data_IF_608610039806
#
_entry.id   IF_608610039806
#
_cell.length_a   1.000
_cell.length_b   1.000
_cell.length_c   1.000
_cell.angle_alpha   90.00
_cell.angle_beta   90.00
_cell.angle_gamma   90.00
#
_symmetry.space_group_name_H-M   'P 1'
#
loop_
_entity.id
_entity.type
_entity.pdbx_description
1 polymer ?
#
# COMPACT_ATOMS: atom_id res chain seq x y z
N UNK A 1 -25.07 -11.50 39.57
CA UNK A 1 -24.76 -12.27 38.13
C UNK A 1 -25.90 -11.43 37.03
N UNK A 2 -26.81 -11.21 37.29
CA UNK A 2 -27.93 -10.46 36.41
C UNK A 2 -27.42 -9.32 36.04
N UNK A 3 -26.38 -8.27 36.60
CA UNK A 3 -25.89 -6.63 36.50
C UNK A 3 -25.00 -7.39 35.27
N UNK A 4 -24.23 -7.92 35.45
CA UNK A 4 -23.09 -8.07 34.80
C UNK A 4 -23.09 -8.78 32.95
N UNK A 5 -24.21 -9.56 33.00
CA UNK A 5 -24.80 -10.06 31.49
C UNK A 5 -25.65 -9.03 31.08
N UNK A 6 -26.00 -7.76 31.86
CA UNK A 6 -26.85 -6.91 31.52
C UNK A 6 -25.97 -5.72 30.46
N UNK A 7 -24.99 -5.58 31.26
CA UNK A 7 -23.91 -4.79 31.21
C UNK A 7 -22.85 -5.47 29.68
N UNK A 8 -22.89 -6.94 29.73
CA UNK A 8 -21.93 -7.66 28.30
C UNK A 8 -23.19 -7.58 27.15
N UNK A 9 -24.47 -7.66 27.47
CA UNK A 9 -25.27 -7.35 26.25
C UNK A 9 -25.31 -6.32 25.94
N UNK A 10 -25.50 -4.79 26.47
CA UNK A 10 -25.48 -3.69 25.98
C UNK A 10 -24.17 -3.45 25.22
N UNK A 11 -22.91 -3.92 25.38
CA UNK A 11 -21.47 -3.90 24.71
C UNK A 11 -22.01 -4.55 23.23
N UNK A 12 -22.22 -5.54 23.55
CA UNK A 12 -22.28 -6.33 22.37
C UNK A 12 -23.40 -5.56 21.20
N UNK A 13 -24.42 -4.66 21.11
CA UNK A 13 -25.43 -3.66 20.67
C UNK A 13 -25.15 -2.19 19.99
N UNK A 14 -23.90 -2.19 20.61
CA UNK A 14 -23.70 -1.07 19.71
C UNK A 14 -23.07 -0.43 18.89
N UNK A 15 -23.40 0.39 17.74
CA UNK A 15 -22.95 0.53 16.28
C UNK A 15 -21.64 1.24 17.24
N UNK A 16 -20.53 0.86 16.06
CA UNK A 16 -19.28 1.12 16.12
C UNK A 16 -19.19 2.55 15.01
N UNK A 17 -18.34 4.24 15.50
CA UNK A 17 -18.14 4.93 14.88
C UNK A 17 -16.51 4.83 14.23
N UNK A 18 -16.07 5.05 13.57
CA UNK A 18 -14.79 4.32 12.73
C UNK A 18 -14.04 5.62 12.17
N UNK A 19 -13.09 6.02 12.30
CA UNK A 19 -12.16 7.03 12.13
C UNK A 19 -10.96 6.14 10.98
N UNK A 20 -10.90 6.66 9.97
CA UNK A 20 -9.73 6.12 9.21
C UNK A 20 -9.18 7.41 8.80
N UNK A 21 -7.60 6.96 9.04
CA UNK A 21 -6.75 8.44 8.83
C UNK A 21 -5.71 7.73 7.71
N UNK A 22 -5.79 8.90 7.01
CA UNK A 22 -4.26 8.64 5.50
C UNK A 22 -3.40 9.52 5.42
N UNK A 23 -2.80 9.66 4.18
CA UNK A 23 -2.51 10.64 3.84
C UNK A 23 -2.32 10.81 2.41
N UNK A 24 -2.52 11.87 1.78
CA UNK A 24 -2.27 12.12 0.25
C UNK A 24 -1.13 12.34 -0.39
N UNK A 25 0.19 11.82 0.48
CA UNK A 25 1.84 11.69 -0.07
C UNK A 25 1.61 10.29 -0.28
N UNK A 26 1.50 10.00 -1.54
CA UNK A 26 1.19 8.22 -1.77
C UNK A 26 -0.28 7.98 -2.21
N UNK A 27 -0.71 7.64 -3.37
CA UNK A 27 -1.87 7.05 -3.98
C UNK A 27 -2.39 5.71 -3.15
N UNK A 28 -1.57 4.91 -2.83
CA UNK A 28 -1.51 3.81 -2.21
C UNK A 28 -2.49 3.45 -0.71
N UNK A 29 -1.92 4.62 0.21
CA UNK A 29 -2.23 4.61 1.38
C UNK A 29 -4.00 5.19 1.43
N UNK A 30 -4.06 5.99 0.53
CA UNK A 30 -5.61 6.66 0.34
C UNK A 30 -6.11 5.34 -0.28
N UNK A 31 -6.11 4.82 -1.49
CA UNK A 31 -6.93 3.68 -1.58
C UNK A 31 -6.99 2.45 -0.58
N UNK A 32 -5.80 2.10 -0.26
CA UNK A 32 -6.60 1.69 1.00
C UNK A 32 -7.07 1.88 2.41
N UNK A 33 -7.22 3.19 2.68
CA UNK A 33 -8.18 3.62 3.26
C UNK A 33 -9.80 3.51 2.75
N UNK A 34 -9.60 3.66 1.54
CA UNK A 34 -11.13 4.06 0.61
C UNK A 34 -11.12 2.66 0.50
N UNK A 35 -10.76 1.44 0.66
CA UNK A 35 -11.11 0.03 0.53
C UNK A 35 -12.04 -0.52 1.53
N UNK A 36 -10.73 -0.08 2.69
CA UNK A 36 -11.45 0.02 4.03
C UNK A 36 -12.49 0.63 4.46
N UNK A 37 -12.79 1.84 4.10
CA UNK A 37 -14.16 2.26 4.21
C UNK A 37 -15.11 2.07 3.85
N UNK A 38 -15.29 1.10 2.35
CA UNK A 38 -16.05 0.82 1.76
C UNK A 38 -16.50 -0.41 2.47
N UNK A 39 -16.27 -1.21 3.13
CA UNK A 39 -15.98 -2.46 3.62
C UNK A 39 -17.04 -2.39 4.90
N UNK A 40 -16.40 -1.05 6.05
CA UNK A 40 -16.83 -0.36 7.17
C UNK A 40 -18.26 -0.43 6.47
N UNK A 41 -18.20 0.65 5.74
CA UNK A 41 -19.71 0.97 5.44
C UNK A 41 -20.71 -0.12 5.57
N UNK A 42 -20.11 -0.98 5.03
CA UNK A 42 -21.48 -2.32 4.52
C UNK A 42 -21.36 -2.97 6.02
N UNK A 43 -20.75 -2.65 6.86
CA UNK A 43 -20.70 -3.93 8.32
C UNK A 43 -22.06 -2.74 9.01
N UNK A 44 -22.84 -4.50 9.78
CA UNK A 44 -24.17 -4.09 10.22
C UNK A 44 -24.02 -3.53 11.72
N UNK A 45 -22.75 -3.74 12.14
CA UNK A 45 -22.13 -3.62 13.56
C UNK A 45 -21.88 -1.57 13.42
N UNK A 46 -21.43 -1.27 12.03
CA UNK A 46 -20.94 0.36 12.06
C UNK A 46 -22.27 1.59 12.17
N UNK A 47 -21.72 2.59 12.99
CA UNK A 47 -22.98 3.49 12.95
C UNK A 47 -22.34 4.10 11.72
N UNK A 48 -21.17 4.41 12.21
CA UNK A 48 -21.19 5.77 11.11
C UNK A 48 -19.67 5.82 10.38
N UNK A 49 -18.94 5.64 9.58
CA UNK A 49 -17.43 5.89 9.23
C UNK A 49 -17.14 7.20 8.60
N UNK A 50 -15.70 7.70 8.61
CA UNK A 50 -15.36 9.31 8.53
C UNK A 50 -13.89 8.62 7.97
N UNK A 51 -13.56 9.13 6.45
CA UNK A 51 -12.52 9.09 6.50
C UNK A 51 -11.29 10.62 5.90
N UNK A 52 -10.21 10.77 6.73
CA UNK A 52 -9.90 12.05 6.62
C UNK A 52 -8.43 11.57 6.10
N UNK A 53 -8.13 12.61 5.68
CA UNK A 53 -6.22 12.97 5.30
C UNK A 53 -5.91 13.59 6.51
N UNK A 54 -4.36 13.41 6.99
CA UNK A 54 -4.03 13.91 8.35
C UNK A 54 -3.37 15.39 8.04
N UNK A 55 -3.19 15.51 6.73
CA UNK A 55 -2.13 16.30 6.45
C UNK A 55 -3.41 17.80 6.37
N UNK A 56 -4.33 18.01 6.39
CA UNK A 56 -5.71 18.61 6.55
C UNK A 56 -5.70 19.26 7.95
N UNK A 57 -5.31 18.45 8.84
CA UNK A 57 -5.35 18.99 10.27
C UNK A 57 -3.59 19.62 10.38
N UNK A 58 -2.76 19.75 9.51
CA UNK A 58 -1.68 20.32 9.66
C UNK A 58 -1.60 21.82 8.75
N UNK A 59 -0.69 23.01 9.48
CA UNK A 59 -0.56 23.96 8.61
C UNK A 59 -0.16 24.09 7.33
N UNK A 60 -0.71 24.97 6.77
CA UNK A 60 -0.50 24.90 4.71
C UNK A 60 0.81 24.78 4.59
N UNK A 61 1.68 25.56 5.06
CA UNK A 61 3.45 25.26 4.85
C UNK A 61 3.65 23.77 4.97
N UNK A 62 3.71 23.15 5.92
CA UNK A 62 3.85 22.17 5.88
C UNK A 62 3.39 20.97 5.39
N UNK A 63 1.86 21.00 5.07
CA UNK A 63 1.41 20.06 3.96
C UNK A 63 1.96 20.43 2.58
N UNK A 64 2.23 21.46 1.86
CA UNK A 64 2.56 22.03 1.08
C UNK A 64 4.32 22.00 0.93
N UNK A 65 5.02 22.00 1.58
CA UNK A 65 5.96 21.37 1.82
C UNK A 65 6.12 19.77 1.67
N UNK A 66 5.31 18.60 2.70
CA UNK A 66 5.41 17.48 2.53
C UNK A 66 5.33 16.92 1.32
N UNK A 67 4.11 17.45 0.33
CA UNK A 67 3.37 16.47 -0.49
C UNK A 67 4.53 17.20 -1.46
N UNK A 68 5.07 18.24 -1.55
CA UNK A 68 6.14 18.37 -2.90
C UNK A 68 7.36 18.02 -2.50
N UNK A 69 7.83 17.89 -1.31
CA UNK A 69 9.56 17.64 -1.00
C UNK A 69 8.84 15.90 -1.55
N UNK A 70 8.25 15.24 -1.29
CA UNK A 70 8.27 14.01 -1.51
C UNK A 70 8.31 13.52 -2.99
N UNK A 71 7.43 14.55 -3.51
CA UNK A 71 6.97 14.22 -4.81
C UNK A 71 8.21 14.61 -5.71
N UNK A 72 9.24 15.69 -5.44
CA UNK A 72 10.95 15.87 -5.92
C UNK A 72 11.41 15.49 -5.55
N UNK A 73 11.86 14.50 -3.87
CA UNK A 73 12.82 13.33 -3.83
C UNK A 73 12.17 12.34 -4.68
N UNK A 74 11.39 11.72 -5.20
CA UNK A 74 11.25 10.72 -5.69
C UNK A 74 11.09 11.27 -7.27
N UNK A 75 11.40 11.74 -7.99
CA UNK A 75 11.65 12.15 -9.52
C UNK A 75 12.86 12.75 -9.56
N UNK A 76 13.50 13.88 -8.35
CA UNK A 76 14.89 14.44 -8.77
C UNK A 76 16.08 14.10 -7.76
N UNK A 77 15.71 13.68 -6.91
CA UNK A 77 16.95 12.66 -6.41
C UNK A 77 16.27 10.85 -5.43
N UNK A 78 16.32 10.28 -6.13
CA UNK A 78 15.62 8.69 -5.75
C UNK A 78 17.12 8.30 -5.02
N UNK A 79 18.14 8.37 -5.10
CA UNK A 79 19.43 8.08 -4.28
C UNK A 79 19.41 8.26 -3.28
N UNK A 80 19.11 9.44 -2.64
CA UNK A 80 19.29 10.23 -1.92
C UNK A 80 17.79 9.77 -0.56
N UNK A 81 16.57 9.48 -1.19
CA UNK A 81 16.10 9.10 -0.69
C UNK A 81 15.66 7.69 -0.06
N UNK A 82 16.31 6.93 -0.97
CA UNK A 82 16.80 5.42 -0.96
C UNK A 82 17.96 5.37 0.31
N UNK A 83 19.11 6.17 0.79
CA UNK A 83 19.56 6.59 1.42
C UNK A 83 19.27 6.69 2.72
N UNK A 84 18.27 7.75 3.10
CA UNK A 84 17.61 8.21 3.76
C UNK A 84 16.23 7.63 4.34
N UNK A 85 16.20 6.60 3.58
CA UNK A 85 15.01 5.22 4.37
C UNK A 85 15.83 4.28 5.05
N UNK A 86 17.09 4.24 4.14
CA UNK A 86 18.01 3.03 5.23
C UNK A 86 18.27 3.64 6.39
N UNK A 87 18.90 5.09 6.24
CA UNK A 87 19.59 5.77 7.88
C UNK A 87 18.03 5.73 8.68
N UNK A 88 16.74 5.78 8.19
CA UNK A 88 16.13 6.05 9.10
C UNK A 88 15.05 4.83 9.63
N UNK A 89 15.72 3.22 8.83
CA UNK A 89 15.18 2.02 9.37
C UNK A 89 16.06 1.50 10.51
N UNK A 90 16.24 2.46 11.72
CA UNK A 90 16.65 1.85 13.37
C UNK A 90 15.45 2.11 13.93
N UNK A 91 14.89 0.53 14.16
CA UNK A 91 13.58 0.39 15.10
C UNK A 91 14.10 1.10 16.65
N UNK A 92 12.83 1.74 17.04
CA UNK A 92 12.65 2.45 18.21
C UNK A 92 13.35 4.08 18.57
N UNK A 93 14.58 4.13 17.27
CA UNK A 93 15.22 5.89 17.27
C UNK A 93 14.49 6.53 16.38
N UNK A 94 13.22 6.90 17.35
CA UNK A 94 12.48 7.80 16.46
C UNK A 94 12.55 9.07 17.06
N UNK A 95 13.59 9.72 17.65
CA UNK A 95 14.13 11.22 18.21
C UNK A 95 13.76 11.99 16.90
N UNK A 96 14.41 12.09 15.84
CA UNK A 96 13.90 12.76 14.68
C UNK A 96 12.86 13.07 14.00
N UNK A 97 11.94 12.18 14.24
CA UNK A 97 10.59 11.98 14.17
C UNK A 97 9.57 12.53 15.26
N UNK A 98 9.79 12.40 16.62
CA UNK A 98 9.02 12.34 17.54
C UNK A 98 9.54 14.45 17.95
N UNK A 99 10.55 14.81 17.57
CA UNK A 99 11.26 16.08 17.70
C UNK A 99 10.34 16.93 16.31
N UNK A 100 9.81 16.58 15.52
CA UNK A 100 9.07 17.23 14.27
C UNK A 100 7.76 16.60 14.80
N UNK A 101 7.28 15.68 15.44
CA UNK A 101 5.51 15.66 16.02
C UNK A 101 5.60 16.38 16.94
N UNK A 102 6.40 16.76 18.17
CA UNK A 102 6.14 17.83 19.07
C UNK A 102 6.35 19.23 18.74
N UNK A 103 6.69 19.81 17.41
CA UNK A 103 6.36 20.92 16.91
C UNK A 103 5.49 21.07 15.68
N UNK A 104 4.86 20.03 15.74
CA UNK A 104 3.37 20.04 14.83
C UNK A 104 2.04 20.68 16.09
N UNK A 105 1.58 21.51 15.08
CA UNK A 105 0.36 21.93 15.71
C UNK A 105 -1.17 20.79 15.60
N UNK A 106 -0.85 20.05 16.40
CA UNK A 106 -1.61 18.64 16.63
C UNK A 106 -2.95 19.20 16.92
N UNK A 107 -3.50 20.52 17.66
CA UNK A 107 -4.56 21.11 18.13
C UNK A 107 -6.13 20.92 17.22
N UNK A 108 -5.64 21.37 15.87
CA UNK A 108 -7.36 20.85 15.24
C UNK A 108 -7.23 19.43 15.04
N UNK A 109 -6.77 18.28 14.67
CA UNK A 109 -6.63 17.15 14.93
C UNK A 109 -7.22 16.70 16.21
N UNK A 110 -6.91 17.03 17.28
CA UNK A 110 -6.95 16.32 18.57
C UNK A 110 -8.78 17.32 18.60
N UNK A 111 -9.02 18.17 18.61
CA UNK A 111 -10.54 18.51 18.56
C UNK A 111 -11.10 17.95 17.40
N UNK A 112 -10.96 17.36 16.61
CA UNK A 112 -11.80 16.55 15.05
C UNK A 112 -11.94 15.18 15.81
N UNK A 113 -10.77 14.47 16.37
CA UNK A 113 -11.16 12.94 17.29
C UNK A 113 -11.98 13.38 18.07
N UNK A 114 -11.64 14.29 19.10
CA UNK A 114 -12.81 14.33 20.56
C UNK A 114 -13.98 14.62 19.82
N UNK A 115 -14.17 15.54 18.82
CA UNK A 115 -15.70 15.56 18.66
C UNK A 115 -16.42 14.31 17.56
N UNK A 116 -15.51 13.76 17.28
CA UNK A 116 -15.85 12.68 16.18
C UNK A 116 -16.13 11.33 17.37
N UNK A 117 -15.33 11.31 18.44
CA UNK A 117 -15.58 10.45 19.16
C UNK A 117 -15.42 8.98 18.85
N UNK A 118 -14.34 8.66 18.34
CA UNK A 118 -14.65 7.13 17.53
C UNK A 118 -14.24 5.96 18.40
N UNK A 119 -14.91 4.82 18.03
CA UNK A 119 -15.03 3.58 18.78
C UNK A 119 -13.58 2.99 18.32
N UNK A 120 -13.40 3.13 17.01
CA UNK A 120 -12.37 2.41 16.34
C UNK A 120 -11.30 3.70 15.61
N UNK A 121 -10.22 3.59 15.26
CA UNK A 121 -9.19 4.93 14.60
C UNK A 121 -8.35 3.81 13.80
N UNK A 122 -8.47 3.87 12.46
CA UNK A 122 -7.57 2.99 11.79
C UNK A 122 -6.52 4.06 11.27
N UNK A 123 -4.93 3.78 10.93
CA UNK A 123 -4.16 4.68 10.12
C UNK A 123 -3.51 3.85 9.25
N UNK A 124 -3.51 3.97 7.40
CA UNK A 124 -3.21 3.41 6.68
C UNK A 124 -1.70 4.05 6.19
N UNK A 125 -1.15 4.81 7.00
CA UNK A 125 -0.21 6.05 6.67
C UNK A 125 0.56 5.94 8.35
N UNK A 126 1.84 5.84 8.19
CA UNK A 126 3.13 6.25 9.36
C UNK A 126 2.88 7.15 10.16
N UNK A 127 2.95 8.37 9.01
CA UNK A 127 2.41 9.79 10.08
C UNK A 127 1.24 10.19 10.27
N UNK A 128 -0.07 9.78 10.52
CA UNK A 128 -1.10 9.87 11.32
C UNK A 128 -0.77 8.36 12.10
N UNK A 129 -0.73 7.71 12.37
CA UNK A 129 -0.05 6.59 13.34
C UNK A 129 1.02 7.01 14.46
N UNK A 130 2.05 7.68 14.18
CA UNK A 130 2.89 8.30 14.51
C UNK A 130 2.86 9.33 15.73
N UNK A 131 1.29 10.41 14.98
CA UNK A 131 1.28 11.53 15.71
C UNK A 131 -0.22 11.42 16.72
N UNK A 132 -0.92 9.76 16.42
CA UNK A 132 -1.96 10.06 17.15
C UNK A 132 -1.49 9.29 18.31
N UNK A 133 -0.67 7.90 17.75
CA UNK A 133 0.12 7.17 19.83
C UNK A 133 0.76 8.06 20.30
N UNK A 134 1.35 9.53 19.48
CA UNK A 134 2.70 10.07 20.38
C UNK A 134 1.79 10.96 21.32
N UNK A 135 0.29 11.38 20.86
CA UNK A 135 -0.94 12.01 21.51
C UNK A 135 -1.44 11.48 22.91
N UNK A 136 -1.20 9.88 22.76
CA UNK A 136 -2.45 9.07 23.37
C UNK A 136 -0.90 8.59 24.57
N UNK A 137 0.11 8.77 24.16
CA UNK A 137 1.49 8.45 25.19
C UNK A 137 1.23 9.45 25.67
N UNK A 138 1.17 10.81 25.48
CA UNK A 138 1.35 12.06 26.15
C UNK A 138 -0.06 12.24 27.31
N UNK A 139 -0.92 11.54 27.22
CA UNK A 139 -2.52 12.02 27.56
C UNK A 139 -3.04 12.93 26.91
N UNK A 140 -3.18 13.42 26.14
CA UNK A 140 -3.85 14.33 25.33
C UNK A 140 -4.94 14.25 24.67
N UNK A 141 -4.73 12.43 24.46
CA UNK A 141 -5.56 12.30 23.80
C UNK A 141 -5.90 10.47 24.08
N UNK A 142 -7.22 10.34 24.03
CA UNK A 142 -7.61 8.78 24.69
C UNK A 142 -8.35 8.20 23.14
N UNK A 143 -8.10 7.14 22.66
CA UNK A 143 -8.38 6.59 21.23
C UNK A 143 -7.95 5.73 20.90
N UNK A 144 -8.98 4.55 20.59
CA UNK A 144 -8.48 3.56 20.07
C UNK A 144 -7.84 3.88 18.41
N UNK A 145 -6.38 3.54 18.86
CA UNK A 145 -5.28 3.31 17.20
C UNK A 145 -5.09 1.58 16.79
N UNK A 146 -5.47 1.72 15.60
CA UNK A 146 -5.02 0.26 14.96
C UNK A 146 -4.12 0.61 13.73
N UNK A 147 -2.64 0.05 13.03
CA UNK A 147 -2.29 0.33 12.19
C UNK A 147 -2.48 -0.48 11.08
N UNK A 148 -2.27 -0.43 9.67
CA UNK A 148 -2.49 -0.83 8.76
C UNK A 148 -1.12 -0.69 7.39
N UNK A 149 -0.34 -1.71 7.59
CA UNK A 149 1.21 -1.39 6.70
C UNK A 149 0.54 -1.65 5.39
N UNK A 150 0.98 -0.55 4.63
CA UNK A 150 0.76 -0.94 3.04
C UNK A 150 1.65 -1.45 2.10
N UNK A 151 2.90 -2.05 2.79
CA UNK A 151 3.70 -2.50 2.14
C UNK A 151 3.86 -3.78 2.22
N UNK A 152 4.61 -4.41 1.44
CA UNK A 152 5.05 -5.78 1.60
C UNK A 152 6.01 -6.21 3.21
N UNK A 153 6.72 -5.29 3.04
CA UNK A 153 7.77 -5.11 3.96
C UNK A 153 7.47 -4.17 5.22
N UNK A 154 8.23 -4.23 6.13
CA UNK A 154 7.78 -2.99 7.44
C UNK A 154 9.08 -2.48 7.32
N UNK A 155 8.82 -1.16 7.84
CA UNK A 155 10.09 -0.06 8.01
C UNK A 155 9.80 0.37 9.64
N UNK A 156 10.78 0.78 10.44
CA UNK A 156 10.71 1.43 11.46
C UNK A 156 10.10 2.58 11.68
N UNK A 157 9.70 3.47 10.52
CA UNK A 157 8.59 4.91 10.61
C UNK A 157 7.11 3.94 10.89
N UNK A 158 7.33 3.19 11.22
CA UNK A 158 5.66 2.51 11.35
C UNK A 158 5.72 2.15 13.03
N UNK A 159 6.57 2.08 13.31
CA UNK A 159 6.71 1.59 15.07
C UNK A 159 5.86 2.74 15.78
N UNK A 160 5.03 2.26 16.49
CA UNK A 160 4.11 3.26 17.35
C UNK A 160 4.50 2.77 18.71
N UNK A 161 5.09 3.18 19.90
CA UNK A 161 4.86 3.36 21.19
C UNK A 161 2.82 3.59 22.03
N UNK A 162 2.26 3.52 21.72
CA UNK A 162 0.62 3.55 21.85
C UNK A 162 -0.26 2.91 20.29
N UNK A 163 -0.52 1.91 20.49
CA UNK A 163 -1.36 0.90 19.76
C UNK A 163 -2.28 -0.25 20.15
N UNK A 164 -3.33 -0.68 19.48
CA UNK A 164 -4.38 -1.24 19.59
C UNK A 164 -3.77 -2.88 18.75
N UNK A 165 -3.79 -3.10 17.46
CA UNK A 165 -3.24 -3.36 16.73
C UNK A 165 -2.59 -3.25 15.55
N UNK A 166 -1.56 -4.05 15.14
CA UNK A 166 -1.24 -3.95 13.43
C UNK A 166 -1.83 -4.93 12.85
N UNK A 167 -1.75 -4.65 10.97
CA UNK A 167 -2.43 -5.67 10.01
C UNK A 167 -1.31 -5.39 9.09
N UNK A 168 -0.64 -6.11 8.86
CA UNK A 168 0.68 -6.50 8.13
C UNK A 168 0.27 -7.13 6.71
N UNK A 169 1.14 -7.05 5.84
CA UNK A 169 0.60 -7.90 4.51
C UNK A 169 1.48 -9.40 4.67
N UNK A 170 2.09 -9.54 4.99
CA UNK A 170 3.00 -10.76 4.89
C UNK A 170 3.59 -11.79 6.37
N UNK A 171 3.16 -13.22 6.27
CA UNK A 171 4.04 -13.80 7.74
C UNK A 171 5.30 -13.25 8.21
N UNK A 172 6.06 -12.65 7.25
CA UNK A 172 7.55 -12.39 7.35
C UNK A 172 7.45 -10.54 7.95
N UNK A 173 6.88 -10.04 7.70
CA UNK A 173 6.36 -8.87 8.13
C UNK A 173 6.02 -8.95 10.12
N UNK A 174 5.10 -10.20 9.97
CA UNK A 174 4.90 -10.50 11.69
C UNK A 174 5.91 -10.92 12.31
N UNK A 175 6.46 -11.53 11.87
CA UNK A 175 7.72 -12.52 12.54
C UNK A 175 9.06 -10.86 12.83
N UNK A 176 8.98 -9.99 11.66
CA UNK A 176 10.02 -9.37 12.30
C UNK A 176 9.36 -8.33 13.47
N UNK A 177 7.72 -7.72 13.24
CA UNK A 177 7.56 -7.33 14.07
C UNK A 177 7.35 -8.00 15.55
N UNK A 178 7.20 -8.73 15.58
CA UNK A 178 7.75 -10.09 16.90
C UNK A 178 8.84 -9.97 17.88
N UNK A 179 10.59 -10.18 16.76
CA UNK A 179 11.42 -9.94 17.01
C UNK A 179 12.09 -8.72 17.32
N UNK A 180 11.05 -7.47 17.06
CA UNK A 180 11.01 -6.41 17.75
C UNK A 180 10.35 -5.61 18.89
N UNK A 181 10.02 -7.13 19.61
CA UNK A 181 9.24 -7.44 20.84
C UNK A 181 7.72 -7.10 20.94
N UNK A 182 6.87 -6.88 19.70
CA UNK A 182 5.28 -6.68 19.32
C UNK A 182 4.97 -8.45 19.82
N UNK A 183 3.98 -8.18 20.66
CA UNK A 183 3.12 -9.56 20.81
C UNK A 183 2.23 -9.94 19.57
N UNK A 184 2.66 -11.67 19.71
CA UNK A 184 1.79 -12.05 18.43
C UNK A 184 0.56 -11.96 18.26
N UNK A 185 -0.59 -11.58 19.12
CA UNK A 185 -1.71 -11.53 19.55
C UNK A 185 -2.37 -10.13 19.14
N UNK A 186 -1.54 -8.96 18.82
CA UNK A 186 -1.23 -7.78 18.60
C UNK A 186 -0.97 -7.36 17.04
N UNK A 187 -0.69 -8.52 15.77
CA UNK A 187 -0.56 -8.68 14.59
C UNK A 187 -1.25 -9.43 14.01
N UNK A 188 -1.85 -9.10 12.96
CA UNK A 188 -2.72 -9.71 12.27
C UNK A 188 -2.23 -9.97 10.66
N UNK A 189 -1.89 -10.69 10.32
CA UNK A 189 -1.57 -10.98 9.12
C UNK A 189 -2.86 -10.84 7.61
N UNK A 190 -2.80 -9.92 7.46
CA UNK A 190 -4.48 -9.50 6.73
C UNK A 190 -4.05 -9.66 5.57
N UNK A 191 -2.88 -8.89 4.66
CA UNK A 191 -2.69 -8.75 3.55
C UNK A 191 -2.97 -6.95 3.26
N UNK A 192 -2.36 -6.76 2.51
CA UNK A 192 -3.07 -4.96 2.08
C UNK A 192 -4.61 -4.83 1.47
N UNK A 193 -5.26 -4.04 2.11
CA UNK A 193 -6.34 -4.05 2.10
C UNK A 193 -6.81 -3.24 0.26
N UNK A 194 -7.34 -3.53 -0.30
CA UNK A 194 -7.67 -3.74 -2.03
C UNK A 194 -9.05 -3.62 -2.22
N UNK A 195 -9.45 -2.86 -3.05
CA UNK A 195 -11.04 -2.52 -3.41
C UNK A 195 -11.70 -4.07 -3.74
N UNK A 196 -12.98 -3.97 -3.07
CA UNK A 196 -13.65 -5.06 -3.24
C UNK A 196 -13.94 -5.41 -4.95
N UNK A 197 -13.84 -4.14 -5.91
CA UNK A 197 -13.88 -4.59 -7.25
C UNK A 197 -13.08 -5.62 -8.11
N UNK A 198 -11.96 -5.79 -7.28
CA UNK A 198 -10.46 -6.91 -7.55
C UNK A 198 -10.91 -7.94 -7.44
N UNK A 199 -12.16 -8.63 -6.79
CA UNK A 199 -12.22 -9.98 -6.27
C UNK A 199 -13.81 -9.97 -6.67
N UNK A 200 -14.23 -9.42 -7.68
CA UNK A 200 -15.36 -9.59 -8.23
C UNK A 200 -15.45 -10.66 -10.12
N UNK A 201 -15.71 -11.75 -10.15
CA UNK A 201 -15.74 -12.13 -11.48
C UNK A 201 -15.96 -11.50 -12.24
N UNK A 202 -15.47 -11.46 -13.77
CA UNK A 202 -15.57 -10.83 -14.73
C UNK A 202 -16.11 -11.62 -16.31
N UNK A 203 -16.78 -11.37 -17.41
CA UNK A 203 -16.59 -11.91 -18.34
C UNK A 203 -15.56 -11.48 -19.06
N UNK A 204 -13.85 -11.76 -19.65
CA UNK A 204 -12.47 -11.49 -19.86
C UNK A 204 -12.66 -10.96 -21.39
N UNK A 205 -13.77 -11.94 -22.22
CA UNK A 205 -13.82 -12.08 -23.51
C UNK A 205 -14.70 -10.58 -23.73
N UNK A 206 -16.01 -10.31 -23.05
CA UNK A 206 -16.39 -9.20 -23.34
C UNK A 206 -16.01 -7.83 -22.47
N UNK A 207 -14.73 -7.86 -21.28
CA UNK A 207 -14.66 -6.84 -21.40
C UNK A 207 -13.45 -6.25 -21.95
N UNK A 208 -12.91 -7.76 -22.90
CA UNK A 208 -11.55 -6.57 -23.78
C UNK A 208 -12.21 -6.50 -24.57
N UNK A 209 -13.42 -6.34 -25.26
CA UNK A 209 -13.72 -6.51 -26.34
C UNK A 209 -14.77 -4.97 -25.91
N UNK A 210 -14.87 -4.32 -24.67
CA UNK A 210 -15.48 -2.91 -24.80
C UNK A 210 -13.94 -2.17 -24.63
N UNK A 211 -12.91 -2.44 -24.31
CA UNK A 211 -11.89 -1.41 -24.50
C UNK A 211 -11.27 -1.25 -25.99
N UNK A 212 -12.03 -2.42 -27.15
CA UNK A 212 -11.29 -2.55 -28.14
C UNK A 212 -9.92 -3.51 -28.43
N UNK A 213 -9.95 -4.04 -27.24
CA UNK A 213 -8.93 -4.76 -27.54
C UNK A 213 -9.12 -6.58 -28.44
N UNK A 214 -8.38 -6.72 -29.00
CA UNK A 214 -8.43 -8.31 -29.59
C UNK A 214 -8.00 -9.15 -28.75
N UNK A 215 -9.17 -10.43 -28.92
CA UNK A 215 -9.44 -11.07 -27.71
C UNK A 215 -8.06 -12.36 -27.52
N UNK A 216 -7.91 -12.48 -29.10
CA UNK A 216 -6.86 -13.65 -28.90
C UNK A 216 -5.22 -12.82 -28.62
N UNK A 217 -4.91 -11.81 -28.88
CA UNK A 217 -3.52 -11.07 -28.62
C UNK A 217 -3.07 -11.30 -26.64
N UNK A 218 -2.01 -11.01 -26.64
CA UNK A 218 -1.67 -10.82 -24.87
C UNK A 218 -2.01 -9.10 -25.05
N UNK A 219 -1.80 -9.16 -23.95
CA UNK A 219 -2.39 -7.77 -23.45
C UNK A 219 -1.22 -7.19 -22.37
N UNK A 220 -0.81 -6.43 -22.36
CA UNK A 220 0.01 -5.61 -21.67
C UNK A 220 -0.87 -4.45 -20.93
N UNK A 221 -0.21 -4.52 -19.48
CA UNK A 221 -1.05 -3.11 -18.85
C UNK A 221 0.49 -2.42 -18.26
N UNK A 222 0.76 -1.32 -19.11
CA UNK A 222 1.40 -0.22 -18.68
C UNK A 222 1.24 0.79 -17.39
N UNK A 223 1.97 0.57 -16.37
CA UNK A 223 1.12 2.12 -15.45
C UNK A 223 2.27 2.83 -14.98
N UNK A 224 1.92 4.63 -15.48
CA UNK A 224 2.99 5.21 -14.59
C UNK A 224 2.59 5.60 -13.58
N UNK A 225 1.76 4.68 -13.09
CA UNK A 225 1.08 5.47 -11.52
C UNK A 225 0.35 6.45 -11.05
N UNK A 226 -0.13 6.90 -10.61
CA UNK A 226 -1.30 7.65 -10.04
C UNK A 226 -1.06 8.99 -10.79
N UNK A 227 0.27 9.86 -10.14
CA UNK A 227 0.97 10.65 -10.84
C UNK A 227 1.65 11.00 -11.99
N UNK A 228 1.51 9.63 -12.56
CA UNK A 228 2.04 9.70 -14.15
C UNK A 228 3.87 10.24 -13.94
N UNK A 229 4.46 9.57 -12.97
CA UNK A 229 5.53 9.48 -13.06
C UNK A 229 6.66 8.27 -12.96
N UNK A 230 7.48 8.19 -14.38
CA UNK A 230 8.06 7.46 -14.78
C UNK A 230 8.80 7.54 -16.35
N UNK A 231 9.16 6.58 -16.89
CA UNK A 231 10.09 6.95 -18.03
C UNK A 231 8.96 5.86 -18.91
N UNK A 232 7.26 6.43 -18.96
CA UNK A 232 6.20 5.72 -19.88
C UNK A 232 6.41 6.00 -21.11
N UNK A 233 7.03 6.94 -22.05
CA UNK A 233 7.78 6.99 -23.15
C UNK A 233 8.61 6.05 -23.36
N UNK A 234 9.31 6.45 -22.88
CA UNK A 234 10.58 5.36 -23.32
C UNK A 234 10.29 3.91 -23.15
N UNK A 235 9.58 3.32 -22.22
CA UNK A 235 8.70 1.80 -22.14
C UNK A 235 8.15 1.54 -23.47
N UNK A 236 7.45 2.72 -24.02
CA UNK A 236 6.39 2.56 -25.20
C UNK A 236 7.00 2.22 -26.15
N UNK A 237 8.16 3.45 -26.34
CA UNK A 237 9.42 2.88 -27.33
C UNK A 237 10.06 2.02 -27.98
N UNK A 238 10.24 0.99 -26.18
CA UNK A 238 10.74 -0.29 -26.48
C UNK A 238 9.81 -1.13 -26.77
N UNK A 239 8.73 -0.87 -26.10
CA UNK A 239 7.39 -2.11 -26.70
C UNK A 239 6.88 -2.27 -28.22
N UNK A 240 7.28 -1.31 -29.21
CA UNK A 240 6.97 -0.86 -30.26
C UNK A 240 8.05 -2.01 -30.98
N UNK A 241 9.07 -2.36 -30.39
CA UNK A 241 10.15 -3.30 -31.16
C UNK A 241 9.80 -4.99 -30.36
N UNK A 242 8.84 -4.83 -29.61
CA UNK A 242 8.11 -6.19 -29.51
C UNK A 242 8.38 -7.38 -30.66
N UNK A 243 8.90 -8.56 -30.53
CA UNK A 243 8.29 -9.69 -31.75
C UNK A 243 7.25 -10.24 -31.48
N UNK A 244 6.39 -10.42 -30.45
CA UNK A 244 4.47 -10.68 -30.22
C UNK A 244 4.04 -9.56 -30.52
N UNK A 245 3.22 -10.03 -30.73
CA UNK A 245 1.49 -8.94 -31.64
C UNK A 245 1.07 -8.63 -30.11
N UNK A 246 1.64 -8.57 -29.02
CA UNK A 246 0.93 -8.02 -27.81
C UNK A 246 0.51 -6.68 -27.94
N UNK A 247 -0.40 -6.32 -27.66
CA UNK A 247 -1.60 -5.04 -27.59
C UNK A 247 -1.20 -4.40 -25.78
N UNK A 248 -1.16 -3.18 -25.38
CA UNK A 248 -0.64 -2.38 -24.78
C UNK A 248 -1.44 -1.54 -24.43
N UNK A 249 -2.18 -1.87 -22.95
CA UNK A 249 -2.43 -0.63 -22.20
C UNK A 249 -2.00 0.23 -21.43
N UNK A 250 -1.77 1.75 -22.09
CA UNK A 250 -0.77 2.73 -21.19
C UNK A 250 -1.62 3.59 -20.32
N UNK A 251 -1.62 3.54 -19.09
CA UNK A 251 -2.23 4.14 -17.76
C UNK A 251 -0.74 5.68 -17.48
N UNK A 252 -1.44 6.83 -17.95
CA UNK A 252 -0.37 8.15 -17.42
C UNK A 252 -1.10 8.40 -16.44
N UNK A 253 -1.90 8.30 -15.93
CA UNK A 253 -2.71 8.49 -14.60
C UNK A 253 -3.21 10.45 -14.11
N UNK A 254 -2.66 10.68 -13.80
CA UNK A 254 -3.25 12.44 -13.42
C UNK A 254 -2.09 13.48 -14.51
N UNK A 255 -1.46 13.23 -14.66
CA UNK A 255 -0.61 13.79 -15.57
C UNK A 255 -0.71 14.00 -16.76
N UNK A 256 -1.25 15.45 -17.15
CA UNK A 256 -1.80 16.05 -19.15
C UNK A 256 -0.14 15.21 -19.67
N UNK A 257 0.51 16.26 -18.93
CA UNK A 257 1.78 16.17 -20.04
C UNK A 257 2.40 14.74 -19.90
N UNK A 258 2.76 13.93 -18.97
CA UNK A 258 3.44 12.62 -19.68
C UNK A 258 1.88 11.63 -20.76
N UNK A 259 1.22 11.99 -20.36
CA UNK A 259 -0.14 11.39 -21.64
C UNK A 259 0.13 11.77 -22.98
N UNK A 260 0.07 13.39 -23.12
CA UNK A 260 0.64 13.81 -24.32
C UNK A 260 1.48 13.54 -24.98
N UNK A 261 3.19 13.47 -24.19
CA UNK A 261 4.51 12.61 -24.00
C UNK A 261 4.51 11.16 -25.02
N UNK A 262 3.53 10.12 -24.43
CA UNK A 262 3.09 9.02 -24.42
C UNK A 262 2.48 9.11 -25.86
N UNK A 263 1.26 10.07 -25.87
CA UNK A 263 0.34 9.62 -27.24
C UNK A 263 1.73 9.93 -28.52
N UNK A 264 2.31 11.24 -28.40
CA UNK A 264 3.58 11.60 -29.46
C UNK A 264 4.39 10.40 -29.65
N UNK A 265 4.67 9.53 -28.72
CA UNK A 265 5.98 8.28 -28.82
C UNK A 265 5.02 7.07 -29.35
N UNK A 266 3.73 6.95 -29.22
CA UNK A 266 3.02 5.78 -30.08
C UNK A 266 2.98 5.95 -31.17
N UNK A 267 2.45 7.45 -31.30
CA UNK A 267 1.91 7.72 -33.45
C UNK A 267 0.71 7.55 -33.69
N UNK A 268 0.37 8.17 -34.61
CA UNK A 268 -1.20 8.08 -34.91
C UNK A 268 -1.98 7.08 -35.31
N UNK A 269 -0.89 6.50 -35.83
CA UNK A 269 -1.23 4.89 -36.68
C UNK A 269 -1.00 3.59 -35.95
N UNK A 270 -1.06 4.09 -34.28
CA UNK A 270 0.04 2.64 -34.03
C UNK A 270 -1.38 2.01 -33.45
N UNK A 271 -2.14 0.97 -34.08
CA UNK A 271 -3.45 0.38 -33.24
C UNK A 271 -3.32 -0.43 -31.86
N UNK A 272 -1.73 -1.00 -31.64
CA UNK A 272 -1.10 -2.02 -30.80
C UNK A 272 -1.25 -1.37 -29.46
N UNK A 273 -1.53 0.49 -29.31
CA UNK A 273 -1.59 1.02 -28.13
C UNK A 273 -2.93 1.75 -27.55
N UNK A 274 -3.39 1.73 -26.52
CA UNK A 274 -4.53 2.16 -25.51
C UNK A 274 -3.71 3.38 -24.84
N UNK A 275 -3.79 4.66 -25.18
CA UNK A 275 -3.28 5.37 -24.27
C UNK A 275 -4.53 6.04 -23.19
N UNK A 276 -4.27 5.81 -22.25
CA UNK A 276 -5.54 6.22 -20.96
C UNK A 276 -5.28 7.23 -20.11
N UNK A 277 -5.70 8.43 -19.83
CA UNK A 277 -4.94 9.17 -18.29
C UNK A 277 -5.74 8.30 -17.07
N UNK A 278 -6.25 9.24 -16.20
CA UNK A 278 -6.33 8.70 -14.88
C UNK A 278 -8.05 7.44 -15.22
N UNK A 279 -7.80 6.45 -14.29
CA UNK A 279 -8.74 5.75 -14.59
C UNK A 279 -9.73 5.55 -12.94
N UNK A 280 -10.62 4.92 -12.78
CA UNK A 280 -11.16 3.91 -11.79
C UNK A 280 -11.42 2.67 -12.13
N UNK A 281 -11.27 2.17 -13.55
CA UNK A 281 -11.47 1.56 -13.71
C UNK A 281 -10.27 0.14 -13.81
N UNK A 282 -8.91 0.05 -12.91
CA UNK A 282 -8.04 -0.57 -12.41
C UNK A 282 -8.08 -1.65 -13.06
N UNK A 283 -8.87 -2.12 -11.76
CA UNK A 283 -9.86 -3.66 -11.45
C UNK A 283 -9.91 -4.17 -12.97
N UNK A 284 -10.44 -3.64 -13.41
CA UNK A 284 -11.06 -4.56 -15.36
C UNK A 284 -10.12 -4.54 -15.93
N UNK A 285 -8.73 -3.62 -15.82
CA UNK A 285 -7.49 -3.37 -16.84
C UNK A 285 -6.62 -4.49 -16.59
N UNK A 286 -6.43 -4.34 -15.15
CA UNK A 286 -5.46 -5.50 -14.45
C UNK A 286 -6.24 -7.00 -14.86
N UNK A 287 -7.68 -7.04 -14.84
CA UNK A 287 -8.12 -8.48 -15.03
C UNK A 287 -8.22 -9.19 -16.29
N UNK A 288 -8.04 -7.59 -17.91
CA UNK A 288 -8.07 -8.52 -19.25
C UNK A 288 -6.89 -8.48 -19.45
N UNK A 289 -5.61 -8.05 -18.53
CA UNK A 289 -4.20 -7.96 -19.09
C UNK A 289 -3.59 -9.58 -18.43
N UNK A 290 -2.36 -9.78 -19.55
CA UNK A 290 -1.74 -10.67 -19.08
C UNK A 290 -0.06 -10.37 -18.21
N UNK A 291 0.00 -9.28 -18.41
CA UNK A 291 1.32 -8.78 -18.09
C UNK A 291 0.84 -7.55 -17.10
N UNK A 292 1.65 -6.81 -16.10
CA UNK A 292 1.54 -5.99 -15.75
C UNK A 292 3.40 -5.16 -16.00
N UNK A 293 3.20 -4.04 -16.23
CA UNK A 293 4.78 -3.24 -16.20
C UNK A 293 4.54 -2.54 -15.67
N UNK A 294 5.05 -2.00 -14.81
CA UNK A 294 5.14 -0.66 -13.47
C UNK A 294 5.96 -1.01 -12.49
N UNK A 295 5.92 -0.23 -11.32
CA UNK A 295 6.30 -0.16 -10.24
C UNK A 295 5.79 -0.78 -9.02
N UNK A 296 6.64 -1.56 -8.23
CA UNK A 296 6.00 -2.74 -7.47
C UNK A 296 5.33 -1.76 -6.07
N UNK A 297 5.05 -0.92 -6.01
CA UNK A 297 4.07 -0.25 -4.60
C UNK A 297 3.46 -1.19 -4.56
N UNK A 298 3.11 -1.21 -2.91
CA UNK A 298 2.47 -2.41 -2.34
C UNK A 298 1.59 -2.52 -2.55
N UNK A 299 0.19 -1.69 -2.73
CA UNK A 299 -0.85 -1.66 -3.25
C UNK A 299 -1.03 -2.75 -4.27
N UNK A 300 -0.43 -1.24 -5.56
CA UNK A 300 -0.69 -2.07 -6.77
C UNK A 300 0.15 -3.59 -6.78
N UNK A 301 0.97 -4.11 -6.25
CA UNK A 301 1.63 -5.77 -5.95
C UNK A 301 0.61 -6.23 -5.49
N UNK A 302 -0.67 -5.58 -4.79
CA UNK A 302 -1.54 -6.88 -3.67
C UNK A 302 -2.87 -6.88 -4.86
N UNK A 303 -3.15 -5.82 -5.32
CA UNK A 303 -4.31 -6.16 -6.50
C UNK A 303 -3.56 -6.58 -7.95
N UNK A 304 -2.27 -7.10 -8.13
CA UNK A 304 -2.03 -7.56 -9.29
C UNK A 304 -2.08 -8.85 -8.51
N UNK A 305 -1.76 -9.32 -7.66
CA UNK A 305 -1.83 -10.65 -6.90
C UNK A 305 -3.11 -11.10 -6.88
N UNK A 306 -3.75 -10.62 -6.71
CA UNK A 306 -5.15 -10.87 -6.66
C UNK A 306 -6.07 -11.36 -7.82
N UNK A 307 -5.32 -10.67 -8.83
CA UNK A 307 -6.57 -10.82 -10.43
C UNK A 307 -4.74 -11.30 -11.02
N UNK A 308 -4.01 -12.48 -10.02
CA UNK A 308 -3.19 -13.76 -10.80
C UNK A 308 -2.20 -12.70 -11.84
N UNK A 309 -1.85 -12.09 -11.78
CA UNK A 309 -1.43 -10.70 -12.96
C UNK A 309 -0.02 -10.77 -12.99
N UNK A 310 1.23 -11.61 -13.68
CA UNK A 310 2.52 -11.47 -13.09
C UNK A 310 2.66 -9.98 -13.77
N UNK A 311 3.86 -9.74 -12.80
CA UNK A 311 4.58 -7.80 -13.27
C UNK A 311 5.92 -8.48 -13.74
N UNK A 312 6.08 -7.70 -14.46
CA UNK A 312 6.70 -7.09 -14.88
C UNK A 312 7.92 -5.17 -14.11
N UNK A 313 8.72 -5.54 -13.25
CA UNK A 313 9.07 -4.49 -12.59
C UNK A 313 10.02 -3.69 -12.80
N UNK A 314 9.67 -2.52 -12.94
CA UNK A 314 10.80 -1.41 -13.63
C UNK A 314 10.56 -0.07 -12.67
N UNK A 315 11.98 0.73 -12.78
CA UNK A 315 12.46 1.68 -11.99
C UNK A 315 11.42 1.54 -10.53
N UNK A 316 11.54 1.13 -9.82
CA UNK A 316 11.59 0.60 -8.30
C UNK A 316 11.60 1.82 -7.27
N UNK A 317 11.29 2.67 -6.57
CA UNK A 317 11.49 3.93 -5.89
C UNK A 317 12.81 3.37 -5.09
N UNK A 318 13.86 3.48 -4.90
CA UNK A 318 14.99 3.20 -3.74
C UNK A 318 14.03 3.41 -2.22
N UNK A 319 14.75 2.18 -1.55
CA UNK A 319 14.42 1.78 -0.15
C UNK A 319 13.05 1.22 -0.36
N UNK A 320 11.72 1.51 -0.49
CA UNK A 320 10.31 0.67 -0.18
C UNK A 320 9.78 -0.09 -0.93
N UNK A 321 10.23 0.44 -2.25
CA UNK A 321 9.41 -0.03 -3.64
C UNK A 321 10.72 -1.67 -3.68
N UNK A 322 11.43 -1.33 -3.82
CA UNK A 322 12.86 -2.08 -3.70
C UNK A 322 12.68 -3.33 -3.04
N UNK A 323 11.94 -3.35 -1.62
CA UNK A 323 11.86 -4.25 -0.54
C UNK A 323 10.37 -5.11 -1.28
N UNK A 324 9.39 -4.58 -1.66
CA UNK A 324 8.60 -4.90 -2.26
C UNK A 324 9.02 -5.53 -3.73
N UNK A 325 9.62 -5.31 -4.11
CA UNK A 325 10.14 -5.62 -5.48
C UNK A 325 10.80 -7.22 -5.14
N UNK A 326 11.68 -7.42 -4.21
CA UNK A 326 12.31 -8.09 -3.70
C UNK A 326 11.63 -9.34 -3.49
N UNK A 327 10.86 -9.37 -2.46
CA UNK A 327 9.45 -10.25 -2.07
C UNK A 327 8.78 -10.75 -3.29
N UNK A 328 8.59 -9.95 -4.23
CA UNK A 328 7.97 -10.53 -5.23
C UNK A 328 8.74 -11.16 -6.50
N UNK A 329 9.80 -11.12 -6.35
CA UNK A 329 11.20 -12.05 -7.22
C UNK A 329 10.99 -13.38 -6.71
N UNK A 330 11.31 -13.38 -5.18
CA UNK A 330 11.54 -14.45 -4.69
C UNK A 330 10.17 -15.17 -4.97
N UNK A 331 9.08 -14.78 -4.47
CA UNK A 331 7.83 -15.78 -4.62
C UNK A 331 7.88 -16.03 -6.10
N UNK A 332 8.45 -15.21 -7.11
CA UNK A 332 8.73 -16.19 -8.44
C UNK A 332 7.41 -15.07 -9.16
N UNK A 333 6.16 -14.35 -8.62
CA UNK A 333 5.87 -13.63 -9.23
C UNK A 333 5.63 -12.30 -9.84
N UNK A 334 7.10 -12.05 -10.21
CA UNK A 334 7.61 -10.84 -11.09
C UNK A 334 9.19 -11.45 -11.43
N UNK A 335 9.60 -10.45 -12.99
CA UNK A 335 10.43 -10.10 -12.92
C UNK A 335 10.64 -8.66 -13.15
N UNK A 336 12.44 -8.49 -13.16
CA UNK A 336 12.71 -7.29 -12.74
C UNK A 336 13.21 -6.75 -14.01
N UNK A 337 12.91 -5.84 -14.58
CA UNK A 337 13.97 -5.10 -15.96
C UNK A 337 15.18 -4.35 -15.16
N UNK A 338 16.17 -4.58 -15.03
CA UNK A 338 17.61 -3.53 -14.43
C UNK A 338 17.62 -2.97 -15.67
N UNK A 339 17.61 -2.98 -16.96
CA UNK A 339 18.21 -2.31 -18.32
C UNK A 339 16.69 -1.82 -18.82
N UNK A 340 16.23 -0.93 -18.96
CA UNK A 340 15.17 -0.53 -19.36
C UNK A 340 15.21 -1.14 -21.30
N UNK A 341 16.46 -0.85 -21.64
CA UNK A 341 16.46 -1.27 -23.38
C UNK A 341 16.01 -2.63 -23.36
N UNK A 342 16.45 -3.32 -22.58
CA UNK A 342 15.85 -5.16 -22.76
C UNK A 342 15.13 -5.25 -22.36
N UNK A 343 13.93 -4.09 -22.04
CA UNK A 343 12.36 -4.44 -21.58
C UNK A 343 11.51 -5.82 -22.77
N UNK A 344 11.50 -4.90 -23.95
CA UNK A 344 11.22 -5.86 -24.93
C UNK A 344 11.82 -7.58 -24.87
N UNK A 345 13.02 -7.83 -25.20
CA UNK A 345 13.28 -8.87 -24.87
C UNK A 345 12.93 -9.69 -23.61
N UNK A 346 12.71 -9.25 -22.73
CA UNK A 346 12.32 -9.50 -21.31
C UNK A 346 10.79 -10.22 -21.39
N UNK A 347 9.93 -9.33 -22.79
CA UNK A 347 8.70 -9.42 -22.24
C UNK A 347 8.17 -10.31 -23.33
N UNK A 348 9.08 -10.38 -24.10
CA UNK A 348 8.94 -11.56 -25.26
C UNK A 348 9.05 -12.70 -24.44
N UNK A 349 10.07 -13.07 -24.09
CA UNK A 349 10.76 -14.15 -23.61
C UNK A 349 9.71 -14.48 -22.89
N UNK A 350 8.96 -13.86 -22.15
CA UNK A 350 7.92 -14.12 -21.09
C UNK A 350 6.25 -14.73 -22.00
N UNK A 351 6.02 -13.89 -23.01
CA UNK A 351 5.63 -14.69 -24.28
C UNK A 351 5.41 -15.94 -24.97
N UNK A 352 6.82 -16.38 -24.94
CA UNK A 352 7.11 -17.23 -25.62
C UNK A 352 7.40 -18.11 -24.67
N UNK A 353 6.90 -18.11 -23.21
CA UNK A 353 7.11 -19.41 -22.52
C UNK A 353 5.59 -19.03 -21.60
N UNK A 354 4.57 -19.66 -22.41
CA UNK A 354 3.23 -19.47 -21.44
C UNK A 354 2.66 -20.81 -20.27
N UNK A 355 3.74 -21.84 -20.23
CA UNK A 355 3.66 -22.25 -18.99
C UNK A 355 4.49 -21.45 -18.19
N UNK A 356 5.39 -20.55 -17.88
CA UNK A 356 5.76 -19.70 -17.06
C UNK A 356 5.18 -19.10 -16.51
N UNK A 357 4.80 -18.01 -17.86
CA UNK A 357 3.29 -17.29 -17.50
C UNK A 357 2.07 -17.88 -16.08
N UNK A 358 1.73 -18.90 -16.71
CA UNK A 358 0.83 -19.74 -16.00
C UNK A 358 1.29 -19.68 -14.36
N UNK A 359 2.43 -20.81 -14.34
CA UNK A 359 3.23 -20.71 -12.47
C UNK A 359 3.09 -19.46 -11.99
N UNK A 360 3.76 -18.33 -12.80
CA UNK A 360 3.20 -16.90 -12.26
C UNK A 360 2.45 -16.58 -11.56
N UNK A 361 1.31 -16.88 -12.21
CA UNK A 361 -0.08 -16.37 -12.42
C UNK A 361 -0.75 -17.63 -11.09
N UNK A 362 -0.31 -18.23 -10.94
CA UNK A 362 -0.76 -19.79 -10.36
C UNK A 362 -0.21 -19.41 -8.44
N UNK A 363 0.77 -18.98 -9.02
CA UNK A 363 1.92 -18.20 -6.92
C UNK A 363 0.84 -16.74 -7.12
N UNK A 364 0.87 -16.08 -8.08
CA UNK A 364 0.03 -14.48 -7.43
C UNK A 364 -0.89 -14.97 -6.98
N UNK A 365 -2.10 -16.03 -7.27
CA UNK A 365 -2.95 -16.49 -6.48
C UNK A 365 -2.96 -17.60 -5.40
N UNK A 366 -1.91 -17.61 -4.94
CA UNK A 366 -1.38 -18.55 -3.49
C UNK A 366 -0.88 -17.42 -2.81
N UNK A 367 -0.34 -16.42 -3.45
CA UNK A 367 0.03 -15.31 -2.09
C UNK A 367 -0.77 -14.66 -2.01
N UNK A 368 -1.98 -14.13 -3.37
CA UNK A 368 -2.97 -13.28 -2.61
C UNK A 368 -3.48 -13.16 -1.45
N UNK A 369 -3.82 -12.07 -0.94
CA UNK A 369 -5.19 -11.82 0.35
C UNK A 369 -6.47 -10.84 -0.22
N UNK A 370 -7.16 -11.76 -0.79
CA UNK A 370 -8.37 -11.00 -1.61
C UNK A 370 -9.36 -9.86 -0.44
N UNK A 371 -9.42 -10.86 0.92
CA UNK A 371 -10.79 -10.58 1.47
C UNK A 371 -9.50 -9.56 2.72
N UNK A 372 -8.49 -9.03 2.43
CA UNK A 372 -7.66 -8.47 3.96
C UNK A 372 -8.65 -7.20 4.44
N UNK A 373 -9.36 -6.58 3.16
CA UNK A 373 -10.05 -5.40 4.02
C UNK A 373 -11.02 -6.15 4.80
N UNK A 374 -11.99 -7.45 4.70
CA UNK A 374 -13.10 -7.60 5.49
C UNK A 374 -12.12 -8.22 6.56
N UNK A 375 -11.12 -8.62 6.27
CA UNK A 375 -10.28 -9.56 7.81
C UNK A 375 -10.21 -8.14 8.61
N UNK A 376 -9.51 -7.28 8.26
CA UNK A 376 -9.06 -5.74 9.05
C UNK A 376 -10.39 -5.23 9.62
N UNK A 377 -11.83 -5.25 8.82
CA UNK A 377 -12.60 -4.81 9.86
C UNK A 377 -13.63 -5.50 10.38
N UNK A 378 -13.74 -7.11 10.34
CA UNK A 378 -14.25 -7.91 11.19
C UNK A 378 -13.13 -7.75 12.72
N UNK A 379 -12.03 -7.59 12.29
CA UNK A 379 -11.20 -8.15 13.32
C UNK A 379 -11.19 -6.77 14.28
N UNK A 380 -11.39 -5.58 13.62
CA UNK A 380 -11.55 -4.68 14.51
C UNK A 380 -12.97 -4.13 15.17
N UNK A 381 -13.99 -4.83 14.45
CA UNK A 381 -15.15 -5.04 15.03
C UNK A 381 -15.97 -5.39 16.00
N UNK A 382 -14.47 -6.65 16.38
CA UNK A 382 -15.08 -7.43 17.28
C UNK A 382 -14.01 -7.36 18.29
N UNK A 383 -12.54 -6.39 18.39
CA UNK A 383 -11.60 -6.38 19.19
C UNK A 383 -12.38 -5.77 20.31
N UNK A 384 -11.92 -5.96 21.34
CA UNK A 384 -11.69 -5.30 22.40
C UNK A 384 -10.21 -5.26 23.48
N UNK A 385 -9.17 -5.43 22.94
CA UNK A 385 -7.93 -5.65 23.30
C UNK A 385 -7.86 -3.90 24.02
N UNK A 386 -7.22 -3.81 25.20
CA UNK A 386 -7.09 -2.87 25.73
C UNK A 386 -5.74 -1.84 24.62
N UNK A 387 -5.27 -0.73 24.77
CA UNK A 387 -4.19 -0.11 24.51
C UNK A 387 -2.03 -0.84 24.81
N UNK A 388 -1.99 -1.27 23.89
CA UNK A 388 -0.09 -2.11 24.41
C UNK A 388 0.24 -0.65 24.80
N UNK A 389 1.27 -0.20 25.30
CA UNK A 389 2.00 0.94 25.74
C UNK A 389 3.65 0.58 25.88
N UNK A 390 4.26 0.74 24.84
CA UNK A 390 5.89 0.35 24.85
C UNK A 390 6.47 1.45 25.57
N UNK A 391 7.31 1.16 26.60
CA UNK A 391 7.72 2.34 27.41
C UNK A 391 9.26 3.09 27.05
N UNK A 392 10.00 3.39 27.36
CA UNK A 392 11.55 4.03 27.04
C UNK A 392 12.26 2.82 27.46
N UNK A 393 12.29 2.40 28.12
CA UNK A 393 12.58 0.83 29.09
C UNK A 393 12.74 -0.22 28.07
N UNK A 394 11.45 -0.35 27.59
CA UNK A 394 10.92 -1.69 26.52
C UNK A 394 11.48 -1.32 25.43
N UNK A 395 11.66 -0.11 25.02
CA UNK A 395 11.95 -0.02 23.67
C UNK A 395 13.83 -0.15 23.48
N UNK A 396 14.19 0.34 24.51
CA UNK A 396 15.64 -0.22 24.76
C UNK A 396 16.22 -1.24 24.56
N UNK A 397 15.42 -2.21 25.52
CA UNK A 397 15.38 -3.69 25.60
C UNK A 397 15.36 -4.68 24.32
N UNK A 398 14.31 -4.01 23.63
CA UNK A 398 14.12 -4.39 22.65
C UNK A 398 15.05 -4.28 20.99
N UNK A 399 15.34 -2.56 21.41
CA UNK A 399 16.26 -2.40 20.38
C UNK A 399 17.97 -3.41 20.81
N UNK A 400 18.45 -3.44 21.78
CA UNK A 400 19.55 -4.11 22.59
C UNK A 400 19.59 -5.77 22.10
N UNK A 401 18.41 -6.25 21.84
CA UNK A 401 17.77 -7.44 22.11
C UNK A 401 17.83 -7.89 20.26
N UNK A 402 17.46 -7.16 19.23
CA UNK A 402 17.32 -6.61 17.71
C UNK A 402 19.20 -6.66 17.83
N UNK A 403 19.76 -6.10 18.11
CA UNK A 403 21.48 -5.94 18.19
C UNK A 403 21.94 -7.15 18.13
N UNK A 404 21.84 -8.20 19.27
CA UNK A 404 22.35 -8.90 19.53
C UNK A 404 22.16 -10.22 18.75
N UNK A 405 20.95 -10.26 18.18
CA UNK A 405 20.22 -11.04 17.03
C UNK A 405 21.01 -11.13 15.67
N UNK A 406 21.60 -9.67 15.71
CA UNK A 406 21.97 -9.73 14.37
C UNK A 406 23.91 -10.01 14.02
N UNK A 407 23.93 -9.23 15.39
CA UNK A 407 25.80 -9.78 15.71
C UNK A 407 26.07 -11.73 15.60
N UNK A 408 24.60 -12.46 16.31
CA UNK A 408 24.89 -13.31 16.18
C UNK A 408 24.61 -14.13 14.86
N UNK A 409 23.68 -13.86 13.97
CA UNK A 409 23.85 -14.10 12.54
C UNK A 409 24.84 -13.86 11.79
N UNK A 410 25.57 -12.69 12.18
CA UNK A 410 26.88 -12.03 11.44
C UNK A 410 28.25 -12.88 11.53
N UNK A 411 28.41 -14.44 12.94
CA UNK A 411 28.99 -14.71 13.36
C UNK A 411 29.00 -16.41 12.68
#
# INVERSE_FOLDING_TARGET
MLFGLIHFVRKSTMKKRVLIMSTSAGTGHLRAAQALTKVFHEHPRVAEVVHSDALYFTNKLFRDFYSKLYSRLVQDAPDFLGWWYKQSDEPWKTDGMRLMLDRLNTGPLVKFIRKFDPHITVCTHFMPAGIISHLIAKNLLDAHLSIVVTDLDFHAMWLSRMFHRYFVAIEETKVHLQMLGLPSERITVSGIPIDPEFTKCIDRASLRAQFGLNPTRPTLLLSAGALGVGPAEFVVERLKSLRSEAQTIVICGRSRETRERVIRSVGESNENFRVLGYTDRMADLMKISDLFIGKPGGLTSAEALTCGLPMVIVSPIPGQEERNSDHLLEDGVAVKCNEMTTIAFKIDSLLDDPARIDEMRRRAFALSRPEAARTIVETLVADDLPPLKVTDDDAEAMTLAAARDRDQKLR
#
